data_IF_895066731871
#
_entry.id   IF_895066731871
#
_cell.length_a   1.000
_cell.length_b   1.000
_cell.length_c   1.000
_cell.angle_alpha   90.00
_cell.angle_beta   90.00
_cell.angle_gamma   90.00
#
_symmetry.space_group_name_H-M   'P 1'
#
loop_
_entity.id
_entity.type
_entity.pdbx_description
1 polymer ?
#
# COMPACT_ATOMS: atom_id res chain seq x y z
N UNK A 1 -8.06 -10.50 4.61
CA UNK A 1 -8.95 -11.29 4.02
C UNK A 1 -10.76 -10.17 4.04
N UNK A 2 -11.18 -9.61 3.40
CA UNK A 2 -12.62 -8.91 3.78
C UNK A 2 -13.48 -9.42 3.34
N UNK A 3 -13.61 -10.79 3.32
CA UNK A 3 -14.44 -11.49 2.04
C UNK A 3 -16.53 -10.83 2.49
N UNK A 4 -16.81 -10.42 3.50
CA UNK A 4 -18.16 -10.51 3.78
C UNK A 4 -18.68 -9.13 2.95
N UNK A 5 -17.87 -8.00 2.73
CA UNK A 5 -18.39 -6.88 2.09
C UNK A 5 -18.39 -7.07 0.99
N UNK A 6 -17.68 -8.26 0.07
CA UNK A 6 -17.07 -8.36 -1.38
C UNK A 6 -18.38 -9.47 -1.85
N UNK A 7 -19.15 -10.11 -0.84
CA UNK A 7 -20.36 -11.24 -1.22
C UNK A 7 -20.54 -10.87 -2.95
N UNK A 8 -20.77 -12.12 -3.67
CA UNK A 8 -21.29 -11.98 -5.07
C UNK A 8 -20.59 -11.09 -5.52
N UNK A 9 -19.66 -10.42 -5.66
CA UNK A 9 -18.82 -9.74 -6.30
C UNK A 9 -18.83 -10.17 -7.75
N UNK A 10 -18.59 -11.43 -8.19
CA UNK A 10 -18.47 -12.38 -9.17
C UNK A 10 -19.95 -12.33 -10.04
N UNK A 11 -21.01 -11.67 -9.72
CA UNK A 11 -22.03 -11.88 -10.49
C UNK A 11 -22.90 -10.46 -10.33
N UNK A 12 -22.88 -9.65 -9.28
CA UNK A 12 -23.19 -8.14 -8.97
C UNK A 12 -22.45 -7.29 -9.33
N UNK A 13 -22.97 -6.33 -10.01
CA UNK A 13 -22.13 -4.90 -10.70
C UNK A 13 -22.33 -4.05 -9.74
N UNK A 14 -21.19 -3.13 -8.98
CA UNK A 14 -21.51 -2.95 -7.86
C UNK A 14 -21.70 -1.27 -8.33
N UNK A 15 -21.70 -0.51 -8.04
CA UNK A 15 -22.22 1.58 -8.98
C UNK A 15 -20.33 1.92 -8.60
N UNK A 16 -19.87 2.92 -9.22
CA UNK A 16 -18.96 3.77 -9.51
C UNK A 16 -18.53 4.20 -7.93
N UNK A 17 -19.90 4.81 -7.66
CA UNK A 17 -19.85 5.66 -6.46
C UNK A 17 -19.86 4.84 -4.94
N UNK A 18 -20.12 3.86 -4.61
CA UNK A 18 -19.91 2.88 -3.76
C UNK A 18 -18.89 2.36 -3.94
N UNK A 19 -18.01 1.81 -4.93
CA UNK A 19 -17.00 1.58 -5.28
C UNK A 19 -15.36 2.27 -4.27
N UNK A 20 -15.74 3.50 -4.80
CA UNK A 20 -14.81 4.70 -4.77
C UNK A 20 -15.47 4.82 -3.03
N UNK A 21 -16.30 4.64 -2.47
CA UNK A 21 -16.49 4.81 -1.01
C UNK A 21 -15.29 3.85 -0.10
N UNK A 22 -15.77 2.79 -0.76
CA UNK A 22 -15.24 1.58 -0.22
C UNK A 22 -14.03 1.94 -0.38
N UNK A 23 -13.53 2.54 -1.48
CA UNK A 23 -11.41 2.02 -1.50
C UNK A 23 -11.26 3.54 -0.64
N UNK A 24 -12.25 4.26 -0.06
CA UNK A 24 -12.03 5.62 0.73
C UNK A 24 -11.74 4.81 2.41
N UNK A 25 -12.74 4.33 2.54
CA UNK A 25 -12.91 3.68 3.43
C UNK A 25 -12.27 2.52 4.08
N UNK A 26 -11.54 1.98 2.93
CA UNK A 26 -10.02 0.80 2.90
C UNK A 26 -8.89 1.50 3.47
N UNK A 27 -8.60 2.93 2.91
CA UNK A 27 -7.31 3.39 2.79
C UNK A 27 -6.98 4.08 4.15
N UNK A 28 -8.66 4.70 4.76
CA UNK A 28 -8.88 4.88 6.48
C UNK A 28 -8.44 3.40 7.07
N UNK A 29 -8.49 3.44 7.06
CA UNK A 29 -8.76 1.72 7.79
C UNK A 29 -7.39 1.85 7.98
N UNK A 30 -6.39 1.22 6.69
CA UNK A 30 -5.15 1.43 6.79
C UNK A 30 -4.26 2.04 7.25
N UNK A 31 -4.57 3.43 7.03
CA UNK A 31 -3.62 4.24 7.85
C UNK A 31 -4.05 3.94 9.56
N UNK A 32 -5.47 4.06 9.73
CA UNK A 32 -5.75 3.72 11.59
C UNK A 32 -4.67 2.55 12.09
N UNK A 33 -4.81 1.53 11.13
CA UNK A 33 -3.95 0.35 11.85
C UNK A 33 -2.20 0.46 11.56
N UNK A 34 -1.94 1.37 10.59
CA UNK A 34 -0.21 1.88 10.60
C UNK A 34 -0.41 2.91 11.68
N UNK A 35 -1.29 3.49 11.93
CA UNK A 35 -0.90 4.56 12.95
C UNK A 35 -0.44 6.04 12.43
N UNK A 36 -0.93 6.20 11.14
CA UNK A 36 -0.25 7.00 9.80
C UNK A 36 -1.41 8.24 9.93
N UNK A 37 -1.01 9.49 9.53
CA UNK A 37 -1.93 10.62 9.45
C UNK A 37 -2.17 10.50 7.81
N UNK A 38 -3.24 11.65 8.03
CA UNK A 38 -4.09 11.83 6.94
C UNK A 38 -3.76 11.71 5.84
N UNK A 39 -2.35 12.46 5.60
CA UNK A 39 -1.89 13.11 4.35
C UNK A 39 -0.97 12.17 4.20
N UNK A 40 -0.91 11.21 4.34
CA UNK A 40 0.23 9.89 4.16
C UNK A 40 -0.15 9.15 2.65
N UNK A 41 0.66 8.99 1.63
CA UNK A 41 0.23 8.72 0.45
C UNK A 41 -0.18 7.35 0.53
N UNK A 42 -1.85 6.88 -0.29
CA UNK A 42 -2.55 5.83 -0.49
C UNK A 42 -1.83 4.41 -0.95
N UNK A 43 -0.92 4.61 -1.44
CA UNK A 43 0.27 3.62 -2.14
C UNK A 43 1.16 2.64 -0.80
N UNK A 44 1.62 3.84 -0.13
CA UNK A 44 1.99 3.11 1.18
C UNK A 44 1.55 2.27 1.85
N UNK A 45 0.09 2.91 2.37
CA UNK A 45 -1.03 2.30 2.73
C UNK A 45 -1.48 0.81 2.05
N UNK A 46 -1.72 0.45 0.94
CA UNK A 46 -2.04 -0.05 0.46
C UNK A 46 -0.69 -1.39 0.00
N UNK A 47 0.47 -0.99 -0.09
CA UNK A 47 1.48 -1.44 -0.38
C UNK A 47 1.38 -2.00 0.85
N UNK A 48 1.77 -1.84 2.39
CA UNK A 48 2.14 -2.21 3.35
C UNK A 48 1.33 -3.23 4.07
N UNK A 49 -0.03 -2.73 3.88
CA UNK A 49 -0.76 -3.37 4.04
C UNK A 49 -1.34 -5.00 3.08
N UNK A 50 -0.66 -4.80 2.48
CA UNK A 50 -0.74 -5.84 0.84
C UNK A 50 -2.21 -5.96 1.10
N UNK A 51 -2.50 -4.75 0.56
CA UNK A 51 -3.87 -4.90 -0.15
C UNK A 51 -4.49 -4.21 -1.47
N UNK A 52 -5.30 -5.11 -2.02
CA UNK A 52 -5.94 -5.25 -3.95
C UNK A 52 -6.96 -3.74 -3.25
N UNK A 53 -7.06 -3.35 -4.70
CA UNK A 53 -7.88 -2.66 -4.86
C UNK A 53 -9.41 -3.15 -5.00
N UNK A 54 -10.95 -2.72 -4.45
CA UNK A 54 -12.18 -3.36 -4.65
C UNK A 54 -12.26 -3.68 -5.87
N UNK A 55 -11.98 -2.55 -7.16
CA UNK A 55 -12.05 -2.78 -8.48
C UNK A 55 -10.76 -4.18 -8.97
N UNK A 56 -9.79 -4.21 -8.26
CA UNK A 56 -9.03 -5.95 -8.78
C UNK A 56 -9.68 -6.69 -7.94
N UNK A 57 -10.05 -6.89 -6.96
CA UNK A 57 -10.94 -7.89 -6.12
C UNK A 57 -12.25 -7.98 -7.41
N UNK A 58 -13.12 -7.36 -7.52
CA UNK A 58 -14.33 -7.47 -8.65
C UNK A 58 -13.49 -8.09 -9.86
N UNK A 59 -12.33 -7.28 -10.45
CA UNK A 59 -11.71 -7.97 -11.58
C UNK A 59 -11.36 -9.75 -10.86
N UNK A 60 -10.94 -9.76 -10.63
CA UNK A 60 -10.23 -11.16 -10.04
C UNK A 60 -11.64 -12.17 -9.98
N UNK A 61 -12.76 -11.90 -9.11
CA UNK A 61 -13.90 -12.27 -8.97
C UNK A 61 -14.92 -12.50 -10.57
N UNK A 62 -15.06 -11.51 -11.00
CA UNK A 62 -15.87 -12.29 -12.39
C UNK A 62 -14.86 -12.33 -13.36
N UNK A 63 -13.99 -12.49 -13.35
CA UNK A 63 -12.98 -12.75 -14.81
C UNK A 63 -12.54 -14.59 -14.66
N UNK A 64 -12.49 -14.62 -13.21
CA UNK A 64 -12.37 -16.11 -12.64
C UNK A 64 -13.97 -16.50 -12.65
N UNK A 65 -15.42 -16.17 -12.59
CA UNK A 65 -16.03 -16.91 -12.65
C UNK A 65 -16.36 -17.00 -14.01
N UNK A 66 -16.40 -16.06 -14.82
CA UNK A 66 -16.54 -16.17 -16.38
C UNK A 66 -16.08 -17.07 -16.91
N UNK A 67 -14.67 -17.35 -16.66
CA UNK A 67 -13.97 -18.22 -17.32
C UNK A 67 -14.35 -19.55 -16.44
N UNK A 68 -14.51 -20.02 -15.01
CA UNK A 68 -15.16 -21.10 -15.39
C UNK A 68 -16.35 -21.70 -15.68
N UNK A 69 -17.26 -20.61 -15.87
CA UNK A 69 -18.62 -20.62 -16.80
C UNK A 69 -18.64 -20.85 -17.92
N UNK A 70 -18.01 -20.59 -18.72
CA UNK A 70 -17.31 -20.81 -19.95
C UNK A 70 -16.70 -22.65 -20.52
N UNK A 71 -16.06 -23.01 -19.57
CA UNK A 71 -15.34 -24.51 -19.04
C UNK A 71 -16.69 -25.36 -18.44
N UNK A 72 -17.88 -25.04 -18.16
CA UNK A 72 -18.96 -25.85 -17.85
C UNK A 72 -19.80 -26.69 -18.77
N UNK A 73 -20.02 -27.55 -18.92
CA UNK A 73 -21.17 -28.73 -20.31
C UNK A 73 -22.41 -27.69 -20.55
N UNK A 74 -22.56 -27.84 -21.28
CA UNK A 74 -23.99 -26.70 -22.03
C UNK A 74 -24.88 -27.05 -21.59
N UNK A 75 -25.19 -28.48 -20.85
CA UNK A 75 -26.23 -28.88 -20.15
C UNK A 75 -26.90 -28.06 -19.26
N UNK A 76 -25.60 -27.39 -18.34
CA UNK A 76 -25.63 -26.55 -17.16
C UNK A 76 -26.13 -24.75 -17.41
N UNK A 77 -27.67 -24.33 -16.86
CA UNK A 77 -28.37 -23.53 -16.96
C UNK A 77 -27.30 -22.57 -17.48
N UNK A 78 -26.24 -21.78 -16.09
CA UNK A 78 -25.20 -20.69 -16.15
C UNK A 78 -24.28 -20.44 -17.75
N UNK A 79 -24.18 -21.81 -18.71
CA UNK A 79 -23.35 -22.32 -18.92
C UNK A 79 -24.48 -21.84 -20.31
N UNK A 80 -25.77 -22.29 -20.66
CA UNK A 80 -26.80 -22.00 -21.22
C UNK A 80 -26.79 -20.45 -21.34
N UNK A 81 -27.29 -19.62 -20.24
CA UNK A 81 -27.88 -18.67 -20.14
C UNK A 81 -26.32 -17.21 -20.92
N UNK A 82 -25.25 -17.68 -20.22
CA UNK A 82 -24.04 -17.47 -20.96
C UNK A 82 -23.83 -17.37 -22.27
N UNK A 83 -23.60 -18.49 -23.05
CA UNK A 83 -24.05 -18.65 -24.23
C UNK A 83 -25.02 -18.04 -25.45
N UNK A 84 -26.36 -17.80 -24.49
CA UNK A 84 -27.12 -16.83 -24.98
C UNK A 84 -27.01 -15.38 -25.10
N UNK A 85 -26.21 -15.35 -24.05
CA UNK A 85 -25.65 -13.45 -23.93
C UNK A 85 -24.91 -13.55 -24.76
N UNK A 86 -24.21 -14.28 -25.12
CA UNK A 86 -22.90 -14.21 -25.99
C UNK A 86 -24.01 -14.03 -27.46
N UNK A 87 -24.67 -15.43 -27.80
CA UNK A 87 -24.75 -15.14 -29.15
C UNK A 87 -26.33 -14.48 -29.37
N UNK A 88 -26.76 -14.07 -28.76
CA UNK A 88 -27.65 -12.86 -29.09
C UNK A 88 -27.15 -11.71 -28.56
N UNK A 89 -26.08 -11.22 -28.53
CA UNK A 89 -24.91 -9.78 -28.67
C UNK A 89 -26.01 -9.24 -27.61
N UNK A 90 -26.46 -10.06 -26.11
CA UNK A 90 -27.49 -9.16 -25.37
C UNK A 90 -25.85 -8.61 -24.42
N UNK A 91 -26.24 -6.89 -24.30
CA UNK A 91 -25.34 -6.33 -23.34
C UNK A 91 -25.83 -5.87 -22.11
N UNK A 92 -25.71 -6.72 -21.36
CA UNK A 92 -26.03 -6.88 -19.61
C UNK A 92 -25.14 -5.70 -18.99
N UNK A 93 -25.46 -4.99 -18.07
CA UNK A 93 -24.79 -4.55 -17.18
C UNK A 93 -23.41 -5.34 -16.28
N UNK A 94 -23.90 -6.58 -16.47
CA UNK A 94 -22.58 -7.61 -16.30
C UNK A 94 -21.27 -7.92 -17.37
N UNK A 95 -21.92 -7.92 -18.17
CA UNK A 95 -21.18 -8.14 -19.23
C UNK A 95 -20.50 -7.04 -20.17
N UNK A 96 -21.18 -5.66 -19.87
CA UNK A 96 -20.46 -4.63 -19.89
C UNK A 96 -19.03 -4.02 -19.04
N UNK A 97 -19.70 -4.19 -17.67
CA UNK A 97 -18.38 -4.44 -16.40
C UNK A 97 -17.39 -5.73 -16.79
N UNK A 98 -17.33 -6.42 -17.31
CA UNK A 98 -16.83 -7.80 -17.43
C UNK A 98 -15.79 -7.61 -18.30
N UNK A 99 -16.38 -6.99 -19.62
CA UNK A 99 -15.52 -6.79 -20.48
C UNK A 99 -14.40 -5.71 -20.30
N UNK A 100 -15.05 -4.46 -19.72
CA UNK A 100 -14.13 -3.28 -19.17
C UNK A 100 -13.16 -3.65 -18.55
N UNK A 101 -13.27 -4.55 -17.48
CA UNK A 101 -12.19 -5.29 -16.32
C UNK A 101 -11.38 -5.93 -17.13
N UNK A 102 -12.03 -6.74 -18.23
CA UNK A 102 -10.60 -8.01 -18.91
C UNK A 102 -10.04 -6.85 -20.11
N UNK A 103 -10.49 -5.74 -19.90
CA UNK A 103 -10.05 -4.71 -21.68
C UNK A 103 -8.55 -4.40 -20.32
N UNK A 104 -8.93 -3.52 -19.35
CA UNK A 104 -8.14 -3.05 -18.36
C UNK A 104 -6.61 -4.50 -17.52
N UNK A 105 -7.08 -5.58 -17.32
CA UNK A 105 -6.31 -6.15 -16.32
C UNK A 105 -5.48 -7.59 -17.18
N UNK A 106 -6.48 -7.75 -18.35
CA UNK A 106 -5.87 -9.23 -18.75
C UNK A 106 -5.16 -8.70 -20.46
N UNK A 107 -5.20 -7.13 -20.80
CA UNK A 107 -4.60 -6.72 -22.09
C UNK A 107 -3.14 -6.75 -22.28
N UNK A 108 -2.32 -6.67 -20.93
CA UNK A 108 -0.93 -6.31 -20.65
C UNK A 108 -0.20 -7.53 -20.75
N UNK A 109 -0.97 -8.71 -20.50
CA UNK A 109 0.07 -10.03 -20.14
C UNK A 109 -0.14 -10.76 -21.59
N UNK A 110 0.90 -10.95 -22.06
CA UNK A 110 1.77 -11.60 -23.20
C UNK A 110 1.96 -12.81 -23.15
N UNK A 111 1.45 -13.53 -22.00
CA UNK A 111 1.32 -14.81 -21.47
C UNK A 111 -0.05 -15.39 -21.51
N UNK A 112 -1.02 -16.06 -22.41
CA UNK A 112 -2.08 -16.42 -22.26
C UNK A 112 -2.30 -18.00 -21.01
N UNK A 113 -0.74 -18.23 -20.93
CA UNK A 113 -0.55 -19.24 -19.56
C UNK A 113 -0.79 -18.95 -18.48
N UNK A 114 -1.03 -17.63 -17.98
CA UNK A 114 -1.07 -17.12 -16.39
C UNK A 114 -2.39 -17.45 -16.15
N UNK A 115 -2.75 -17.73 -14.99
CA UNK A 115 -3.95 -17.90 -14.42
C UNK A 115 -3.78 -16.42 -14.24
N UNK A 116 -5.78 -16.07 -14.52
CA UNK A 116 -6.30 -14.84 -14.47
C UNK A 116 -6.25 -13.95 -13.27
N UNK A 117 -5.80 -14.54 -11.97
CA UNK A 117 -5.60 -13.88 -10.71
C UNK A 117 -4.52 -13.63 -10.44
N UNK A 118 -3.09 -14.31 -11.26
CA UNK A 118 -2.04 -13.70 -11.36
C UNK A 118 -1.58 -12.37 -12.10
N UNK A 119 -2.44 -12.15 -13.16
CA UNK A 119 -2.51 -11.29 -14.12
C UNK A 119 -3.02 -9.97 -13.93
N UNK A 120 -4.12 -10.31 -12.94
CA UNK A 120 -4.74 -9.23 -12.13
C UNK A 120 -4.09 -8.58 -10.83
N UNK A 121 -3.19 -9.55 -10.53
CA UNK A 121 -2.38 -9.12 -8.95
C UNK A 121 -1.05 -8.00 -9.80
N UNK A 122 -0.49 -8.68 -11.41
CA UNK A 122 0.63 -8.06 -12.00
C UNK A 122 0.02 -6.71 -12.78
N UNK A 123 -0.82 -6.31 -12.95
CA UNK A 123 -1.43 -5.06 -13.31
C UNK A 123 -2.03 -4.16 -12.11
N UNK A 124 -2.82 -5.35 -11.07
CA UNK A 124 -2.70 -3.83 -9.54
C UNK A 124 -1.39 -3.81 -9.52
N UNK A 125 -0.23 -4.44 -9.31
CA UNK A 125 1.30 -3.84 -8.99
C UNK A 125 1.84 -2.82 -10.11
N UNK A 126 1.70 -2.91 -11.22
CA UNK A 126 1.96 -1.93 -12.11
C UNK A 126 1.31 -1.10 -12.22
N UNK A 127 0.01 -1.13 -11.86
CA UNK A 127 -0.73 0.31 -11.33
C UNK A 127 -0.20 1.17 -10.51
N UNK A 128 0.29 0.08 -9.56
CA UNK A 128 0.30 0.79 -7.97
C UNK A 128 1.91 1.34 -8.23
N UNK A 129 2.31 0.51 -8.67
CA UNK A 129 4.18 1.44 -9.34
C UNK A 129 3.97 2.79 -9.77
N UNK A 130 3.20 2.83 -11.18
CA UNK A 130 2.63 3.82 -12.00
C UNK A 130 2.27 4.81 -10.93
N UNK A 131 1.24 5.02 -10.38
CA UNK A 131 0.82 5.72 -9.37
C UNK A 131 1.98 6.51 -8.27
N UNK A 132 2.96 5.39 -7.88
CA UNK A 132 3.91 5.95 -6.42
C UNK A 132 4.96 6.56 -7.62
N UNK A 133 5.01 6.85 -8.52
CA UNK A 133 6.01 7.52 -10.04
C UNK A 133 6.01 8.66 -9.78
N UNK A 134 5.09 9.33 -10.15
CA UNK A 134 4.50 10.91 -9.60
C UNK A 134 4.33 11.62 -8.14
N UNK A 135 4.80 10.62 -7.03
CA UNK A 135 5.06 10.91 -5.99
C UNK A 135 6.56 11.82 -5.47
N UNK A 136 7.07 12.43 -5.00
CA UNK A 136 8.21 12.91 -4.69
C UNK A 136 8.65 12.17 -3.18
N UNK A 137 7.54 12.05 -2.30
CA UNK A 137 7.71 11.91 -1.10
C UNK A 137 8.02 10.42 -0.79
N UNK A 138 7.42 9.64 -1.44
CA UNK A 138 7.54 8.33 -2.26
C UNK A 138 8.79 7.55 -2.58
N UNK A 139 9.75 8.46 -2.67
CA UNK A 139 11.34 8.02 -3.29
C UNK A 139 11.78 7.08 -2.85
N UNK A 140 12.62 7.06 -1.73
CA UNK A 140 12.67 5.57 -0.75
C UNK A 140 11.99 4.67 -1.13
N UNK A 141 10.33 4.86 -0.60
CA UNK A 141 9.71 3.56 -0.46
C UNK A 141 9.87 3.18 -1.91
N UNK A 142 9.50 3.77 -3.42
CA UNK A 142 9.51 3.25 -4.45
C UNK A 142 10.58 2.77 -5.05
N UNK A 143 11.97 2.37 -4.60
CA UNK A 143 13.28 2.39 -4.51
C UNK A 143 13.29 1.05 -4.05
N UNK A 144 12.56 0.92 -3.27
CA UNK A 144 13.14 -0.61 -2.59
C UNK A 144 11.57 -1.57 -2.27
N UNK A 145 10.55 -0.38 -2.11
CA UNK A 145 9.33 -1.75 -2.11
C UNK A 145 8.99 -2.01 -3.55
N UNK A 146 8.80 -3.43 -3.96
CA UNK A 146 8.66 -4.04 -5.16
C UNK A 146 7.12 -4.50 -5.59
N UNK A 147 6.94 -5.05 -4.28
CA UNK A 147 5.45 -5.61 -4.75
C UNK A 147 4.20 -5.24 -3.46
N UNK A 148 3.21 -5.11 -3.55
CA UNK A 148 2.09 -5.41 -2.47
C UNK A 148 1.79 -6.20 -2.03
N UNK A 149 2.81 -6.15 -0.37
CA UNK A 149 2.72 -7.12 0.21
C UNK A 149 2.55 -7.20 2.18
N UNK A 150 1.84 -7.45 2.43
CA UNK A 150 1.72 -7.28 4.32
C UNK A 150 3.15 -7.22 4.76
N UNK A 151 3.62 -6.12 5.59
CA UNK A 151 5.00 -6.10 6.27
C UNK A 151 4.45 -6.85 7.68
N UNK A 152 5.41 -7.47 8.11
CA UNK A 152 4.97 -8.41 9.65
C UNK A 152 5.49 -7.68 10.95
N UNK A 153 6.42 -6.65 10.69
CA UNK A 153 7.19 -6.10 11.26
C UNK A 153 6.11 -4.72 12.16
N UNK A 154 4.77 -4.34 11.72
CA UNK A 154 4.34 -3.56 12.99
C UNK A 154 3.75 -4.06 13.79
N UNK A 155 4.02 -3.33 15.04
CA UNK A 155 2.81 -3.77 16.40
C UNK A 155 2.67 -2.90 16.94
N UNK A 156 1.78 -1.75 16.12
CA UNK A 156 0.96 -0.53 16.45
C UNK A 156 1.31 0.22 17.68
N UNK A 157 2.62 0.08 17.88
CA UNK A 157 3.21 1.15 18.88
C UNK A 157 3.35 2.51 18.06
N UNK A 158 3.96 3.50 18.80
CA UNK A 158 3.50 4.65 18.23
C UNK A 158 5.02 4.93 17.35
N UNK A 159 6.31 3.56 17.97
CA UNK A 159 7.80 3.50 16.76
C UNK A 159 7.43 2.79 15.48
N UNK A 160 5.72 1.74 15.51
CA UNK A 160 5.69 1.56 14.23
C UNK A 160 5.18 2.41 13.26
N UNK A 161 4.25 3.22 14.14
CA UNK A 161 3.67 4.35 13.33
C UNK A 161 4.58 5.44 12.77
N UNK A 162 5.39 6.12 13.49
CA UNK A 162 7.03 6.69 12.98
C UNK A 162 7.62 5.98 11.67
N UNK A 163 8.15 5.37 12.47
CA UNK A 163 8.91 3.75 11.32
C UNK A 163 7.91 4.12 9.67
N UNK A 164 6.69 3.65 9.81
CA UNK A 164 5.85 3.70 8.33
C UNK A 164 5.81 5.33 7.84
N UNK A 165 5.48 6.40 8.56
CA UNK A 165 6.30 7.92 8.20
C UNK A 165 6.80 8.09 7.78
N UNK A 166 8.31 7.55 8.13
CA UNK A 166 9.43 7.15 7.54
C UNK A 166 10.09 6.87 6.85
N UNK A 167 9.36 5.43 6.29
CA UNK A 167 9.75 4.40 5.25
C UNK A 167 8.85 5.32 3.66
N UNK A 168 7.39 5.97 4.32
CA UNK A 168 6.74 6.75 2.93
C UNK A 168 7.53 8.29 3.06
N UNK A 169 8.37 8.27 3.22
CA UNK A 169 8.98 9.92 3.52
C UNK A 169 8.36 10.71 3.80
N UNK A 170 7.17 10.32 4.72
CA UNK A 170 6.45 11.16 5.32
C UNK A 170 6.74 11.81 6.76
N UNK A 171 7.66 11.12 7.34
CA UNK A 171 7.85 11.57 9.09
C UNK A 171 8.09 13.12 8.82
N UNK A 172 7.39 13.60 10.10
CA UNK A 172 7.29 15.06 10.97
C UNK A 172 8.36 15.53 10.90
N UNK A 173 9.71 15.56 10.54
CA UNK A 173 10.67 15.91 10.69
C UNK A 173 10.79 17.68 10.93
N UNK A 174 11.75 18.51 11.36
CA UNK A 174 11.61 19.90 11.42
C UNK A 174 12.23 20.73 9.37
N UNK A 175 12.95 19.51 9.22
CA UNK A 175 13.08 19.57 7.70
C UNK A 175 11.85 19.16 6.67
N UNK A 176 10.82 18.72 7.20
CA UNK A 176 9.35 18.32 6.34
C UNK A 176 8.57 19.26 6.46
N UNK A 177 8.42 20.01 8.10
CA UNK A 177 8.06 20.90 8.17
C UNK A 177 7.86 22.36 7.36
N UNK A 178 9.52 22.55 7.57
CA UNK A 178 9.87 23.74 6.78
C UNK A 178 9.29 23.82 5.24
N UNK A 179 9.20 22.91 4.60
CA UNK A 179 7.96 22.98 3.17
C UNK A 179 6.87 23.50 3.41
N UNK A 180 6.25 23.65 4.50
CA UNK A 180 4.49 24.36 4.59
C UNK A 180 5.14 25.50 5.54
N UNK A 181 5.83 25.42 6.51
CA UNK A 181 5.84 26.81 7.14
C UNK A 181 7.29 27.55 7.43
N UNK A 182 7.54 28.31 6.41
CA UNK A 182 8.58 28.96 5.92
C UNK A 182 9.24 29.88 7.56
N UNK A 183 10.65 29.50 7.37
CA UNK A 183 11.23 30.32 8.76
C UNK A 183 11.12 29.41 9.98
N UNK A 184 10.71 28.19 9.90
CA UNK A 184 10.97 27.60 10.64
C UNK A 184 12.30 26.92 11.06
N UNK A 185 12.81 26.65 12.13
CA UNK A 185 14.17 26.08 12.68
C UNK A 185 14.47 24.92 11.72
N UNK A 186 15.18 24.44 11.07
CA UNK A 186 15.69 23.12 10.57
C UNK A 186 16.47 22.48 11.71
N UNK A 187 16.78 22.74 12.57
CA UNK A 187 17.70 21.91 13.84
C UNK A 187 17.38 21.18 14.57
N UNK A 188 17.46 20.24 14.35
CA UNK A 188 17.52 19.02 16.01
C UNK A 188 17.94 19.27 17.44
N UNK A 189 16.85 19.11 18.05
CA UNK A 189 16.62 19.96 19.50
C UNK A 189 17.58 19.14 20.32
N UNK A 190 17.76 17.77 19.88
CA UNK A 190 18.83 17.00 20.51
C UNK A 190 20.50 17.11 20.47
N UNK A 191 21.10 17.53 19.28
CA UNK A 191 22.14 17.85 19.34
C UNK A 191 22.76 18.92 17.93
N UNK A 192 21.49 19.71 17.36
CA UNK A 192 21.46 20.77 17.10
C UNK A 192 22.24 20.64 15.23
N UNK A 193 22.29 19.39 14.75
CA UNK A 193 22.39 18.92 13.34
C UNK A 193 20.71 19.31 12.33
N UNK A 194 20.56 19.10 11.18
CA UNK A 194 19.82 19.64 10.72
C UNK A 194 18.87 17.95 10.36
N UNK A 195 17.90 18.31 11.52
CA UNK A 195 16.79 17.28 11.32
C UNK A 195 15.87 16.48 10.08
N UNK A 196 16.54 15.68 9.42
CA UNK A 196 16.13 15.14 8.27
C UNK A 196 15.53 13.91 8.88
N UNK A 197 15.04 12.87 7.86
CA UNK A 197 14.67 11.20 8.73
C UNK A 197 15.75 10.64 8.82
N UNK A 198 17.22 10.85 8.04
CA UNK A 198 18.36 10.48 8.06
C UNK A 198 19.12 10.26 9.57
N UNK A 199 18.71 12.14 9.54
CA UNK A 199 19.62 11.93 10.92
C UNK A 199 18.67 11.58 12.01
N UNK A 200 17.72 11.84 12.08
CA UNK A 200 17.21 11.29 13.26
C UNK A 200 17.12 9.64 13.75
N UNK A 201 17.24 8.82 12.37
CA UNK A 201 16.82 7.26 12.40
C UNK A 201 18.83 7.15 12.85
N UNK A 202 19.56 7.37 11.84
CA UNK A 202 20.96 6.87 11.45
C UNK A 202 22.19 7.78 12.63
N UNK A 203 22.13 9.00 12.79
CA UNK A 203 22.96 10.01 13.23
C UNK A 203 22.69 10.56 14.43
N UNK A 204 21.65 10.75 14.99
CA UNK A 204 21.02 11.59 15.99
C UNK A 204 21.87 11.28 17.64
N UNK A 205 23.02 11.73 17.82
CA UNK A 205 23.67 11.36 19.22
C UNK A 205 22.69 11.38 20.39
N UNK A 206 21.89 12.66 20.49
CA UNK A 206 20.96 12.98 21.68
C UNK A 206 20.04 11.92 21.66
N UNK A 207 19.68 10.71 21.06
CA UNK A 207 18.57 9.77 20.92
C UNK A 207 19.29 8.31 21.50
N UNK A 208 18.60 7.74 22.53
CA UNK A 208 18.43 6.75 23.09
C UNK A 208 17.11 6.23 22.19
N UNK A 209 17.38 4.21 22.22
CA UNK A 209 19.19 3.92 21.93
C UNK A 209 20.10 4.60 21.08
N UNK A 210 21.17 4.69 21.13
CA UNK A 210 22.23 5.35 20.11
C UNK A 210 21.71 4.90 18.73
N UNK A 211 22.33 5.54 18.04
CA UNK A 211 22.59 4.86 16.23
C UNK A 211 23.34 3.47 16.63
N UNK A 212 22.53 2.42 15.36
CA UNK A 212 23.60 1.52 15.44
C UNK A 212 24.25 1.75 13.89
N UNK A 213 25.77 1.62 14.47
CA UNK A 213 26.82 1.87 13.74
C UNK A 213 27.39 1.26 12.16
N UNK A 214 27.14 1.88 11.24
CA UNK A 214 27.14 0.22 9.74
C UNK A 214 25.63 0.19 9.50
N UNK A 215 24.34 0.67 9.95
CA UNK A 215 23.17 0.73 9.82
C UNK A 215 22.55 1.58 8.46
N UNK A 216 22.85 0.96 7.31
CA UNK A 216 22.11 1.39 6.28
C UNK A 216 20.85 2.28 6.16
N UNK A 217 20.39 3.41 5.33
CA UNK A 217 19.20 3.38 5.76
C UNK A 217 17.53 2.32 5.46
N UNK A 218 17.97 2.15 4.26
CA UNK A 218 16.96 0.66 4.02
C UNK A 218 16.94 -0.31 4.84
N UNK A 219 17.80 -0.75 5.41
CA UNK A 219 17.87 -2.06 6.79
C UNK A 219 16.90 -1.08 8.05
N UNK A 220 17.60 0.34 8.23
CA UNK A 220 17.00 0.83 9.31
C UNK A 220 15.44 0.70 9.12
N UNK A 221 14.63 1.17 7.91
CA UNK A 221 13.65 1.57 7.13
C UNK A 221 12.90 -0.05 7.88
N UNK A 222 13.36 -1.30 7.72
CA UNK A 222 12.85 -2.62 7.14
C UNK A 222 12.20 -3.13 5.91
N UNK A 223 13.25 -2.14 4.88
CA UNK A 223 13.35 -2.88 3.76
C UNK A 223 14.22 -4.48 3.53
N UNK A 224 13.90 -5.48 2.73
CA UNK A 224 14.59 -6.67 2.99
C UNK A 224 15.77 -6.33 2.09
N UNK A 225 16.42 -7.56 2.02
CA UNK A 225 17.95 -7.64 1.11
C UNK A 225 17.12 -8.11 -0.05
N UNK A 226 18.50 -8.44 -1.12
CA UNK A 226 17.54 -9.37 -2.35
C UNK A 226 16.95 -10.35 -2.10
N UNK A 227 16.93 -11.02 -0.88
CA UNK A 227 16.50 -12.07 -0.34
C UNK A 227 15.30 -11.99 0.34
N UNK A 228 15.00 -10.84 0.64
CA UNK A 228 13.90 -10.24 1.25
C UNK A 228 13.79 -10.66 2.64
N UNK A 229 14.56 -10.89 3.54
CA UNK A 229 15.14 -11.10 4.74
C UNK A 229 15.18 -9.48 5.10
N UNK A 230 14.64 -9.48 6.57
CA UNK A 230 14.62 -7.62 7.40
C UNK A 230 15.29 -8.28 8.45
N UNK A 231 16.12 -6.74 8.54
CA UNK A 231 17.03 -6.65 9.61
C UNK A 231 16.14 -6.37 10.71
N UNK A 232 15.32 -7.38 11.73
CA UNK A 232 14.30 -7.09 12.48
C UNK A 232 14.84 -6.31 14.32
N UNK A 233 16.41 -6.65 14.31
CA UNK A 233 16.92 -5.82 14.86
C UNK A 233 17.40 -4.17 14.76
N UNK A 234 17.77 -4.23 13.47
CA UNK A 234 18.12 -2.70 13.38
C UNK A 234 16.35 -1.93 13.11
N UNK A 235 15.51 -2.62 12.57
CA UNK A 235 14.25 -2.09 12.88
C UNK A 235 13.30 -1.89 14.16
N UNK A 236 13.84 -2.53 15.32
CA UNK A 236 13.25 -2.59 16.90
C UNK A 236 14.50 -1.26 17.14
N UNK A 237 15.61 -0.96 16.85
CA UNK A 237 15.83 -0.20 17.41
C UNK A 237 15.79 1.52 16.63
N UNK A 238 15.43 1.01 15.36
CA UNK A 238 14.74 2.76 14.67
C UNK A 238 13.43 2.55 15.23
N UNK A 239 12.46 1.99 15.46
CA UNK A 239 10.89 2.60 16.33
C UNK A 239 11.52 2.72 17.71
N UNK A 240 12.06 2.38 18.80
CA UNK A 240 13.03 2.79 19.82
C UNK A 240 13.22 4.24 19.61
N UNK A 241 14.25 4.45 18.92
CA UNK A 241 14.74 5.86 18.57
C UNK A 241 13.67 6.95 18.08
N UNK A 242 12.69 6.41 16.94
CA UNK A 242 11.24 7.15 16.78
C UNK A 242 10.38 7.46 17.55
N UNK A 243 10.18 6.66 18.41
CA UNK A 243 9.05 6.92 19.88
C UNK A 243 10.47 7.90 20.92
N UNK A 244 11.52 7.48 21.12
CA UNK A 244 12.51 8.62 21.91
C UNK A 244 12.20 9.96 21.38
N UNK A 245 12.70 10.11 20.28
CA UNK A 245 12.04 11.18 19.30
C UNK A 245 10.86 12.10 19.59
N UNK A 246 10.25 11.34 19.35
CA UNK A 246 8.53 12.00 19.46
C UNK A 246 8.22 12.25 20.89
N UNK A 247 8.22 11.17 22.12
CA UNK A 247 7.95 11.53 23.09
C UNK A 247 8.65 12.96 23.31
N UNK A 248 9.97 13.09 23.21
CA UNK A 248 11.03 14.50 23.69
C UNK A 248 10.30 15.27 23.05
N UNK A 249 9.94 15.78 21.89
CA UNK A 249 9.40 16.79 20.94
C UNK A 249 8.39 16.74 21.76
N UNK A 250 7.10 15.91 22.25
CA UNK A 250 5.76 16.46 22.82
C UNK A 250 6.04 16.98 23.83
N UNK A 251 6.88 16.66 25.24
CA UNK A 251 7.21 16.84 26.02
C UNK A 251 7.71 18.61 25.88
N UNK A 252 8.53 18.94 25.47
CA UNK A 252 9.20 20.03 25.07
C UNK A 252 8.40 20.67 24.03
N UNK A 253 7.11 20.48 23.68
CA UNK A 253 6.45 21.48 22.56
C UNK A 253 4.55 21.60 22.89
N UNK A 254 4.90 21.81 24.66
CA UNK A 254 3.43 21.94 24.93
C UNK A 254 4.20 23.20 26.33
N UNK A 255 4.76 24.42 25.82
CA UNK A 255 4.88 25.59 26.56
C UNK A 255 4.34 26.83 25.60
#
# INVERSE_FOLDING_TARGET
MVPGITFANAVLSTNAGITQFMETRQRGVGRLALGAHGMTPNEGVLGDMGWATFEGREAKSKLRYENRVRKLEDKRWARKVLSYIYLKNVDTRWRKRTRKLASKYLTKSKDEKKSIKKQVEESETDGWRSRMEGKNALGPYRERKKHIAKESFYDNSPGSALLFEARTGMLRTKTHYQKFQHGTSTRCEFCQGEETTAHVILECRGLHPGPREGTEMWRALGFGNEEGEVDSEAVEVTKARLNCWWKRKFINGYK
#
